data_IF_493456188349
#
_entry.id   IF_493456188349
#
_cell.length_a   1.000
_cell.length_b   1.000
_cell.length_c   1.000
_cell.angle_alpha   90.00
_cell.angle_beta   90.00
_cell.angle_gamma   90.00
#
_symmetry.space_group_name_H-M   'P 1'
#
loop_
_entity.id
_entity.type
_entity.pdbx_description
1 polymer ?
#
# COMPACT_ATOMS: atom_id res chain seq x y z
N UNK A 1 -9.08 17.46 -19.19
CA UNK A 1 -7.83 17.17 -18.41
C UNK A 1 -7.35 18.10 -17.65
N UNK A 2 -7.71 18.07 -16.66
CA UNK A 2 -6.86 19.37 -15.51
C UNK A 2 -5.58 19.17 -15.75
N UNK A 3 -4.66 20.24 -16.34
CA UNK A 3 -3.38 20.08 -16.32
C UNK A 3 -2.77 21.18 -14.47
N UNK A 4 -2.65 19.88 -13.76
CA UNK A 4 -2.28 20.03 -12.54
C UNK A 4 -0.55 20.75 -12.61
N UNK A 5 -0.45 21.84 -12.59
CA UNK A 5 0.55 22.93 -12.81
C UNK A 5 1.32 22.80 -11.56
N UNK A 6 2.44 22.18 -11.29
CA UNK A 6 2.99 21.79 -9.67
C UNK A 6 3.56 22.94 -9.79
N UNK A 7 3.55 24.13 -8.80
CA UNK A 7 3.99 24.83 -8.79
C UNK A 7 5.10 24.72 -7.46
N UNK A 8 4.57 24.22 -6.84
CA UNK A 8 5.38 24.47 -5.74
C UNK A 8 5.31 22.58 -4.62
N UNK A 9 6.25 22.28 -3.81
CA UNK A 9 6.22 21.49 -3.07
C UNK A 9 5.43 20.60 -2.23
N UNK A 10 4.50 21.78 -1.82
CA UNK A 10 2.88 21.31 -1.19
C UNK A 10 1.97 21.39 -2.11
N UNK A 11 1.87 21.41 -3.50
CA UNK A 11 1.21 20.77 -4.55
C UNK A 11 1.91 19.14 -4.66
N UNK A 12 3.10 18.73 -4.68
CA UNK A 12 3.30 17.88 -5.22
C UNK A 12 2.83 16.62 -3.75
N UNK A 13 3.08 17.45 -2.72
CA UNK A 13 2.55 16.75 -1.02
C UNK A 13 0.99 16.51 -1.38
N UNK A 14 0.41 17.49 -1.95
CA UNK A 14 -1.26 17.62 -2.06
C UNK A 14 -1.60 16.32 -3.04
N UNK A 15 -0.71 15.97 -4.35
CA UNK A 15 -1.23 15.18 -4.98
C UNK A 15 -0.50 13.76 -4.57
N UNK A 16 0.20 13.74 -4.27
CA UNK A 16 0.35 12.42 -3.26
C UNK A 16 -0.45 11.90 -2.28
N UNK A 17 -0.96 12.93 -1.64
CA UNK A 17 -2.31 13.04 -0.26
C UNK A 17 -3.33 12.20 -0.77
N UNK A 18 -3.70 13.09 -1.78
CA UNK A 18 -4.94 12.87 -2.70
C UNK A 18 -4.97 11.65 -2.74
N UNK A 19 -3.69 11.19 -3.78
CA UNK A 19 -3.52 9.59 -3.97
C UNK A 19 -3.78 8.50 -2.86
N UNK A 20 -3.79 8.65 -1.51
CA UNK A 20 -3.89 8.53 -0.05
C UNK A 20 -5.28 8.34 0.01
N UNK A 21 -6.35 8.94 -0.55
CA UNK A 21 -7.36 9.19 -0.23
C UNK A 21 -7.98 10.91 0.64
N UNK A 22 -6.83 11.67 0.90
CA UNK A 22 -7.15 12.76 1.46
C UNK A 22 -7.79 13.74 0.42
N UNK A 23 -9.02 14.44 0.95
CA UNK A 23 -9.54 15.26 0.39
C UNK A 23 -10.73 16.19 0.98
N UNK A 24 -10.81 17.13 0.48
CA UNK A 24 -11.52 18.21 1.22
C UNK A 24 -10.85 19.64 1.89
N UNK A 25 -12.06 20.02 2.92
CA UNK A 25 -11.40 20.83 3.76
C UNK A 25 -10.17 21.42 4.79
N UNK A 26 -9.93 19.65 5.01
CA UNK A 26 -8.53 19.43 6.14
C UNK A 26 -7.20 19.27 5.18
N UNK A 27 -7.40 18.77 3.82
CA UNK A 27 -6.37 18.61 3.03
C UNK A 27 -5.05 19.70 2.66
N UNK A 28 -5.80 21.15 2.88
CA UNK A 28 -4.15 22.03 2.75
C UNK A 28 -3.48 21.89 4.32
N UNK A 29 -4.36 21.79 5.64
CA UNK A 29 -3.84 21.83 7.21
C UNK A 29 -2.70 20.25 7.13
N UNK A 30 -3.01 19.15 6.63
CA UNK A 30 -2.59 18.08 6.63
C UNK A 30 -1.39 18.60 5.71
N UNK A 31 -1.33 18.76 4.25
CA UNK A 31 -0.24 18.95 3.28
C UNK A 31 0.69 20.21 4.54
N UNK A 32 0.24 21.30 5.24
CA UNK A 32 1.25 22.20 5.65
C UNK A 32 2.28 21.67 6.99
N UNK A 33 1.36 20.28 7.61
CA UNK A 33 1.59 19.70 8.52
C UNK A 33 3.02 18.54 7.95
N UNK A 34 2.77 17.67 7.16
CA UNK A 34 3.64 17.28 6.61
C UNK A 34 4.89 17.75 5.62
N UNK A 35 4.46 19.36 5.18
CA UNK A 35 5.41 19.61 4.65
C UNK A 35 6.54 20.08 5.48
N UNK A 36 5.85 20.75 6.74
CA UNK A 36 6.86 21.01 8.16
C UNK A 36 7.54 19.75 8.66
N UNK A 37 6.98 18.70 8.48
CA UNK A 37 8.34 17.83 9.03
C UNK A 37 9.02 17.37 7.99
N UNK A 38 9.40 17.60 6.98
CA UNK A 38 10.19 17.48 5.67
C UNK A 38 11.41 18.52 5.65
N UNK A 39 12.14 17.93 6.22
CA UNK A 39 13.91 18.79 6.00
C UNK A 39 13.75 18.76 4.44
N UNK A 40 13.09 19.17 3.78
CA UNK A 40 13.34 19.44 2.17
C UNK A 40 13.96 20.92 1.58
N UNK A 41 15.40 20.65 1.03
CA UNK A 41 15.51 22.05 0.11
C UNK A 41 15.96 21.46 -0.93
N UNK A 42 15.95 20.29 -1.80
CA UNK A 42 15.80 19.83 -3.01
C UNK A 42 14.92 20.39 -4.13
N UNK A 43 15.79 20.40 -5.30
CA UNK A 43 13.91 20.32 -6.16
C UNK A 43 13.95 19.67 -6.96
N UNK A 44 14.01 18.50 -6.26
CA UNK A 44 13.88 16.69 -6.86
C UNK A 44 12.74 16.27 -6.20
N UNK A 45 11.58 15.52 -7.15
CA UNK A 45 10.36 15.41 -6.87
C UNK A 45 10.27 14.14 -6.18
N UNK A 46 11.65 13.34 -6.73
CA UNK A 46 11.52 12.00 -6.67
C UNK A 46 11.80 11.57 -4.88
N UNK A 47 13.16 12.84 -4.83
CA UNK A 47 13.99 12.98 -3.29
C UNK A 47 12.38 13.51 -2.25
N UNK A 48 11.59 14.51 -2.97
CA UNK A 48 10.62 14.50 -1.78
C UNK A 48 9.52 13.29 -1.85
N UNK A 49 9.23 12.79 -2.63
CA UNK A 49 8.27 11.57 -2.35
C UNK A 49 9.19 10.40 -1.41
N UNK A 50 9.78 10.41 -1.82
CA UNK A 50 10.66 8.93 -0.96
C UNK A 50 10.82 9.69 0.58
N UNK A 51 10.86 11.20 0.70
CA UNK A 51 10.89 11.46 2.33
C UNK A 51 9.76 11.26 2.71
N UNK A 52 8.50 11.71 1.86
CA UNK A 52 7.04 11.27 2.23
C UNK A 52 7.06 9.96 2.65
N UNK A 53 7.19 8.88 1.82
CA UNK A 53 7.27 7.37 1.91
C UNK A 53 8.17 7.04 3.47
N UNK A 54 9.40 7.85 3.84
CA UNK A 54 9.84 7.57 5.24
C UNK A 54 8.95 8.14 6.43
N UNK A 55 8.27 9.31 6.25
CA UNK A 55 7.26 9.37 7.12
C UNK A 55 6.37 8.28 7.44
N UNK A 56 5.67 7.80 6.29
CA UNK A 56 5.09 6.95 6.26
C UNK A 56 5.11 5.40 6.79
N UNK A 57 6.51 5.13 6.28
CA UNK A 57 7.01 3.69 6.79
C UNK A 57 6.82 3.83 8.25
N UNK A 58 7.59 5.07 9.09
CA UNK A 58 7.81 5.08 10.37
C UNK A 58 6.27 4.99 10.71
N UNK A 59 5.41 5.25 10.72
CA UNK A 59 4.02 5.21 10.89
C UNK A 59 3.55 3.64 10.86
N UNK A 60 3.90 2.92 9.41
CA UNK A 60 3.88 1.53 9.07
C UNK A 60 4.69 0.87 10.17
N UNK A 61 5.79 0.94 10.76
CA UNK A 61 6.43 0.31 11.82
C UNK A 61 5.70 0.39 13.04
N UNK A 62 5.10 0.76 13.39
CA UNK A 62 4.34 1.99 14.50
C UNK A 62 3.27 0.77 14.63
N UNK A 63 2.82 0.66 13.54
CA UNK A 63 0.89 0.56 12.91
C UNK A 63 1.26 -1.70 12.67
N UNK A 64 2.65 -1.81 12.64
CA UNK A 64 2.60 -3.45 12.20
C UNK A 64 3.90 -3.83 13.04
N UNK A 65 3.90 -3.45 14.42
CA UNK A 65 5.59 -3.91 15.27
C UNK A 65 6.15 -5.17 15.05
N UNK A 66 5.58 -6.08 14.87
CA UNK A 66 5.74 -7.43 14.55
C UNK A 66 5.62 -8.39 13.25
N UNK A 67 5.81 -6.93 11.78
CA UNK A 67 5.97 -7.94 10.52
C UNK A 67 7.26 -8.10 10.24
N UNK A 68 7.73 -9.01 9.46
CA UNK A 68 8.89 -9.73 9.30
C UNK A 68 9.05 -9.19 7.69
N UNK A 69 7.77 -8.13 7.27
CA UNK A 69 7.99 -7.75 5.72
C UNK A 69 9.60 -6.86 5.77
N UNK A 70 9.86 -6.73 4.12
CA UNK A 70 10.74 -5.45 4.32
C UNK A 70 10.37 -4.20 3.96
N UNK A 71 10.91 -2.76 4.17
CA UNK A 71 10.41 -1.62 4.12
C UNK A 71 9.07 -1.19 2.94
N UNK A 72 9.78 -1.56 1.81
CA UNK A 72 9.13 -1.43 0.75
C UNK A 72 7.36 -2.40 0.66
N UNK A 73 7.87 -3.30 1.23
CA UNK A 73 6.69 -4.17 1.27
C UNK A 73 5.50 -3.79 2.04
N UNK A 74 6.23 -3.76 3.83
CA UNK A 74 5.51 -3.22 4.85
C UNK A 74 4.87 -1.73 4.60
N UNK A 75 5.87 -0.70 3.06
CA UNK A 75 4.73 0.42 3.22
C UNK A 75 3.79 0.58 2.33
N UNK A 76 3.66 -0.47 0.99
CA UNK A 76 2.54 -0.84 0.40
C UNK A 76 1.87 -1.54 1.22
N UNK A 77 1.63 -2.80 2.10
CA UNK A 77 0.98 -3.08 2.66
C UNK A 77 0.26 -1.77 3.59
N UNK A 78 0.97 -1.22 4.35
CA UNK A 78 0.05 0.23 5.02
C UNK A 78 -0.44 1.11 4.33
N UNK A 79 0.22 1.69 2.73
CA UNK A 79 -0.46 2.51 2.06
C UNK A 79 -2.13 1.77 1.38
N UNK A 80 -1.89 0.65 1.38
CA UNK A 80 -3.38 -0.01 0.98
C UNK A 80 -4.03 -0.12 2.03
N UNK A 81 -4.02 -0.93 3.50
CA UNK A 81 -4.35 -1.24 4.57
C UNK A 81 -4.88 -0.03 4.39
N UNK A 82 -4.50 1.25 4.70
CA UNK A 82 -5.16 2.80 5.22
C UNK A 82 -5.93 3.02 3.60
N UNK A 83 -5.94 2.70 2.56
CA UNK A 83 -6.80 2.71 1.71
C UNK A 83 -8.43 2.40 1.60
N UNK A 84 -8.11 0.84 2.30
CA UNK A 84 -9.18 -0.20 2.03
C UNK A 84 -9.41 0.39 3.55
N UNK A 85 -9.79 1.14 4.92
CA UNK A 85 -9.91 1.65 5.99
C UNK A 85 -10.51 3.20 5.64
N UNK A 86 -10.52 3.53 4.56
CA UNK A 86 -10.37 4.87 4.64
C UNK A 86 -9.92 5.94 5.71
N UNK A 87 -8.20 5.55 5.70
CA UNK A 87 -7.68 6.36 6.58
C UNK A 87 -8.24 7.06 6.73
N UNK A 88 -7.69 7.80 5.41
CA UNK A 88 -7.53 9.35 5.16
C UNK A 88 -9.16 10.17 5.90
N UNK A 89 -10.00 9.43 6.11
CA UNK A 89 -11.04 10.12 6.41
C UNK A 89 -10.85 9.88 8.12
N UNK A 90 -10.19 9.14 8.58
CA UNK A 90 -9.88 8.92 10.30
C UNK A 90 -8.76 9.66 11.10
N UNK A 91 -7.92 10.10 9.77
CA UNK A 91 -6.77 10.73 10.14
C UNK A 91 -6.90 12.08 9.91
N UNK A 92 -5.97 12.49 11.52
CA UNK A 92 -6.06 13.41 12.52
C UNK A 92 -4.75 14.39 11.53
N UNK A 93 -4.54 15.56 11.68
CA UNK A 93 -3.66 16.45 11.49
C UNK A 93 -2.65 16.28 12.42
N UNK A 94 -3.25 16.03 13.81
CA UNK A 94 -2.11 15.70 14.95
C UNK A 94 -1.51 14.64 15.11
N UNK A 95 -2.36 13.30 14.25
CA UNK A 95 -1.90 11.72 14.28
C UNK A 95 -0.66 11.61 13.52
N UNK A 96 -0.64 12.51 12.33
CA UNK A 96 0.06 12.62 11.27
C UNK A 96 1.41 13.45 12.02
N UNK A 97 1.33 14.46 12.67
CA UNK A 97 2.51 15.09 13.61
C UNK A 97 2.95 14.01 14.15
N UNK A 98 2.14 12.86 14.94
CA UNK A 98 2.96 12.31 16.03
C UNK A 98 3.54 10.77 15.71
N UNK A 99 2.76 10.87 13.93
CA UNK A 99 2.90 9.77 13.60
C UNK A 99 2.86 8.44 14.02
N UNK A 100 1.21 8.77 14.43
CA UNK A 100 0.67 8.11 15.26
C UNK A 100 -0.86 7.79 14.71
N UNK A 101 -1.55 6.54 14.61
CA UNK A 101 -2.82 6.34 13.50
C UNK A 101 -3.64 6.41 14.88
N UNK A 102 -4.69 7.17 14.95
CA UNK A 102 -6.00 6.80 15.94
C UNK A 102 -6.29 4.79 15.73
N UNK A 103 -6.43 4.96 17.72
CA UNK A 103 -6.54 3.23 17.86
C UNK A 103 -7.41 2.29 17.38
N UNK A 104 -8.67 3.19 16.88
CA UNK A 104 -9.85 2.10 15.86
C UNK A 104 -9.05 1.95 14.53
N UNK A 105 -8.76 2.94 13.95
CA UNK A 105 -7.91 2.90 12.99
C UNK A 105 -6.84 2.10 12.83
N UNK A 106 -6.15 2.16 13.47
CA UNK A 106 -4.88 1.08 14.18
C UNK A 106 -5.20 -0.21 13.87
N UNK A 107 -6.59 -0.63 14.91
CA UNK A 107 -6.81 -2.24 14.91
C UNK A 107 -7.45 -2.37 13.70
N UNK A 108 -8.03 -1.81 12.88
CA UNK A 108 -8.83 -2.13 11.57
C UNK A 108 -7.74 -2.61 10.70
N UNK A 109 -6.73 -2.05 10.48
CA UNK A 109 -5.66 -1.79 9.37
C UNK A 109 -4.79 -3.08 9.83
N UNK A 110 -4.85 -3.47 11.24
CA UNK A 110 -4.35 -5.22 11.75
C UNK A 110 -4.99 -6.06 11.80
N UNK A 111 -6.55 -6.00 11.27
CA UNK A 111 -7.26 -7.15 11.31
C UNK A 111 -7.15 -7.36 9.84
N UNK A 112 -7.17 -6.68 9.12
CA UNK A 112 -6.70 -6.92 7.63
C UNK A 112 -5.38 -6.85 7.33
N UNK A 113 -4.60 -7.67 7.73
CA UNK A 113 -3.51 -7.52 8.31
C UNK A 113 -3.06 -8.48 6.36
N UNK A 114 -2.35 -8.29 5.44
CA UNK A 114 -2.18 -9.34 4.54
C UNK A 114 -0.98 -10.44 4.82
N UNK A 115 -1.44 -11.45 4.68
CA UNK A 115 -0.51 -12.56 4.67
C UNK A 115 -0.27 -12.77 3.27
N UNK A 116 1.68 -12.87 3.30
CA UNK A 116 2.42 -12.95 1.78
C UNK A 116 1.55 -15.01 1.56
N UNK A 117 1.38 -15.03 0.17
CA UNK A 117 1.16 -15.80 -0.28
C UNK A 117 2.60 -17.17 0.35
N UNK A 118 2.38 -18.54 0.95
CA UNK A 118 3.70 -18.95 1.01
C UNK A 118 4.44 -19.62 -0.42
N UNK A 119 5.70 -20.01 -0.64
CA UNK A 119 6.12 -20.04 -2.06
C UNK A 119 5.31 -21.32 -2.26
N UNK A 120 5.16 -21.12 -3.63
CA UNK A 120 4.86 -21.92 -4.57
C UNK A 120 5.78 -23.24 -5.17
N UNK A 121 5.83 -24.08 -4.75
CA UNK A 121 6.28 -25.25 -5.31
C UNK A 121 5.67 -25.66 -6.20
N UNK A 122 6.18 -25.88 -7.48
CA UNK A 122 5.90 -26.61 -8.90
C UNK A 122 6.52 -27.90 -8.66
N UNK A 123 5.80 -28.66 -8.08
CA UNK A 123 6.03 -30.37 -8.42
C UNK A 123 5.60 -30.90 -10.19
N UNK A 124 6.79 -31.55 -10.95
CA UNK A 124 6.18 -32.37 -11.95
C UNK A 124 4.79 -33.54 -11.83
N UNK A 125 4.03 -33.04 -12.40
CA UNK A 125 3.24 -34.57 -12.35
C UNK A 125 3.65 -35.48 -13.38
N UNK A 126 3.52 -36.48 -12.77
CA UNK A 126 4.03 -37.78 -13.23
C UNK A 126 2.77 -37.80 -14.73
N UNK A 127 3.15 -38.42 -15.63
CA UNK A 127 2.91 -38.72 -17.12
C UNK A 127 1.45 -39.41 -16.93
N UNK A 128 0.14 -39.42 -17.05
CA UNK A 128 -0.69 -39.96 -17.03
C UNK A 128 -0.74 -40.95 -18.03
N UNK A 129 -1.44 -42.48 -17.87
CA UNK A 129 -1.54 -42.97 -18.66
C UNK A 129 -2.83 -42.93 -19.51
N UNK A 130 -2.88 -42.49 -20.46
CA UNK A 130 -4.18 -42.23 -21.29
C UNK A 130 -4.64 -44.07 -21.97
N UNK A 131 -5.57 -44.57 -21.22
CA UNK A 131 -6.57 -46.00 -21.80
C UNK A 131 -6.55 -45.51 -23.00
N UNK A 132 -5.73 -46.10 -24.11
CA UNK A 132 -6.57 -46.13 -25.41
C UNK A 132 -7.68 -46.95 -25.59
N UNK A 133 -9.24 -46.60 -25.56
CA UNK A 133 -10.22 -47.29 -25.89
C UNK A 133 -9.89 -48.83 -27.22
N UNK A 134 -10.33 -49.63 -26.78
CA UNK A 134 -9.83 -50.49 -27.68
C UNK A 134 -11.03 -50.59 -28.60
N UNK A 135 -11.23 -50.23 -29.89
CA UNK A 135 -12.29 -50.94 -30.58
C UNK A 135 -12.56 -51.73 -30.89
N UNK A 136 -13.64 -53.05 -29.93
CA UNK A 136 -14.09 -53.94 -30.56
C UNK A 136 -14.32 -54.36 -32.24
N UNK A 137 -13.15 -55.33 -32.17
CA UNK A 137 -13.24 -55.79 -33.75
C UNK A 137 -14.40 -56.41 -33.81
N UNK A 138 -15.98 -56.18 -34.24
CA UNK A 138 -16.56 -57.24 -34.77
C UNK A 138 -16.33 -58.24 -35.15
N UNK A 139 -16.80 -59.46 -34.45
CA UNK A 139 -16.90 -60.82 -35.35
C UNK A 139 -18.06 -61.33 -36.49
N UNK A 140 -17.04 -61.23 -37.59
CA UNK A 140 -17.95 -61.46 -38.62
C UNK A 140 -18.43 -63.02 -38.62
N UNK A 141 -19.74 -63.09 -38.70
CA UNK A 141 -20.52 -64.35 -38.41
C UNK A 141 -19.93 -65.23 -39.67
#
# INVERSE_FOLDING_TARGET
MVAIKIQSKEDIIGAYLCSLGFAGRELPSIVKTVAGQLDFQSADGDELVGKIDGILLEMARKTFPESGLADEQLLAQFKLCFLLCGGAEQCTVQGIRQLNLPAGLTKAMRERFIVNAPACHYTEMKPQKIESFRSRKRKKK
#
